data_IF_772349286790
#
_entry.id   IF_772349286790
#
_cell.length_a   1.000
_cell.length_b   1.000
_cell.length_c   1.000
_cell.angle_alpha   90.00
_cell.angle_beta   90.00
_cell.angle_gamma   90.00
#
_symmetry.space_group_name_H-M   'P 1'
#
loop_
_entity.id
_entity.type
_entity.pdbx_description
1 polymer ?
#
# COMPACT_ATOMS: atom_id res chain seq x y z
N UNK A 1 15.10 7.93 -7.53
CA UNK A 1 14.52 6.84 -6.56
C UNK A 1 15.24 6.62 -5.72
N UNK A 2 16.58 5.88 -5.42
CA UNK A 2 17.26 5.44 -4.13
C UNK A 2 17.70 6.76 -3.13
N UNK A 3 17.12 8.41 -3.60
CA UNK A 3 17.47 8.96 -2.55
C UNK A 3 16.41 9.38 -1.51
N UNK A 4 15.18 9.25 -1.94
CA UNK A 4 14.36 9.30 -0.88
C UNK A 4 14.05 7.68 -0.29
N UNK A 5 14.44 6.52 -0.65
CA UNK A 5 14.63 5.33 0.37
C UNK A 5 15.74 5.95 1.95
N UNK A 6 16.74 6.40 1.18
CA UNK A 6 17.50 6.87 2.45
C UNK A 6 17.09 7.96 3.37
N UNK A 7 16.68 9.10 2.60
CA UNK A 7 15.82 10.00 3.73
C UNK A 7 14.95 9.79 4.16
N UNK A 8 13.80 8.36 4.11
CA UNK A 8 12.85 8.22 4.99
C UNK A 8 13.52 7.08 6.15
N UNK A 9 14.47 6.33 6.01
CA UNK A 9 15.06 5.47 6.72
C UNK A 9 15.80 5.72 7.80
N UNK A 10 16.88 6.72 7.51
CA UNK A 10 18.21 6.46 8.40
C UNK A 10 18.38 7.96 8.39
N UNK A 11 18.29 8.60 9.51
CA UNK A 11 19.03 9.53 10.04
C UNK A 11 18.49 10.47 11.06
N UNK A 12 18.51 10.30 12.35
CA UNK A 12 18.11 10.77 14.07
C UNK A 12 18.34 12.05 14.36
N UNK A 13 19.14 12.64 12.90
CA UNK A 13 18.83 13.98 12.68
C UNK A 13 17.61 14.48 11.91
N UNK A 14 16.99 13.78 11.31
CA UNK A 14 15.51 13.81 10.64
C UNK A 14 14.58 13.68 10.55
N UNK A 15 14.44 13.49 12.04
CA UNK A 15 12.80 12.68 12.62
C UNK A 15 11.82 14.05 11.68
N UNK A 16 12.19 14.82 12.26
CA UNK A 16 11.54 16.12 11.64
C UNK A 16 10.83 15.99 10.73
N UNK A 17 11.96 15.67 9.33
CA UNK A 17 11.77 15.10 7.89
C UNK A 17 10.77 14.15 7.58
N UNK A 18 10.74 13.32 9.05
CA UNK A 18 10.09 11.39 8.36
C UNK A 18 8.41 11.92 7.69
N UNK A 19 7.88 12.36 8.37
CA UNK A 19 6.47 12.51 7.95
C UNK A 19 6.19 13.59 6.83
N UNK A 20 6.73 14.57 6.43
CA UNK A 20 6.97 15.21 5.48
C UNK A 20 7.85 14.37 4.68
N UNK A 21 8.27 13.60 4.43
CA UNK A 21 9.34 12.35 3.29
C UNK A 21 8.21 12.00 2.72
N UNK A 22 7.08 10.65 3.68
CA UNK A 22 6.51 10.29 3.43
C UNK A 22 4.99 10.58 3.15
N UNK A 23 4.88 11.90 3.17
CA UNK A 23 3.94 12.02 2.29
C UNK A 23 4.29 12.91 0.98
N UNK A 24 5.36 12.82 0.73
CA UNK A 24 5.79 13.94 -0.37
C UNK A 24 5.60 12.73 -1.85
N UNK A 25 4.74 13.26 -2.96
CA UNK A 25 3.74 12.61 -3.58
C UNK A 25 4.40 12.78 -5.19
N UNK A 26 4.72 12.09 -6.06
CA UNK A 26 5.03 12.20 -7.59
C UNK A 26 4.05 12.86 -8.37
N UNK A 27 4.44 12.93 -9.77
CA UNK A 27 3.60 13.24 -10.32
C UNK A 27 1.77 12.70 -10.49
N UNK A 28 2.12 11.28 -10.24
CA UNK A 28 0.87 10.44 -10.42
C UNK A 28 0.07 11.08 -8.77
N UNK A 29 0.86 11.41 -7.94
CA UNK A 29 0.22 11.97 -6.34
C UNK A 29 0.48 10.68 -5.96
N UNK A 30 1.23 9.51 -6.22
CA UNK A 30 1.53 8.43 -5.11
C UNK A 30 2.91 9.00 -4.14
N UNK A 31 2.85 8.34 -2.90
CA UNK A 31 3.47 8.88 -1.94
C UNK A 31 4.05 7.63 -2.12
N UNK A 32 5.73 7.27 -1.12
CA UNK A 32 6.26 6.42 -0.94
C UNK A 32 5.60 4.99 -0.70
N UNK A 33 4.50 5.00 0.00
CA UNK A 33 3.98 4.24 0.39
C UNK A 33 3.11 3.59 -0.43
N UNK A 34 2.95 4.58 -2.04
CA UNK A 34 1.81 3.95 -2.65
C UNK A 34 2.68 3.36 -3.30
N UNK A 35 4.12 3.73 -3.49
CA UNK A 35 4.66 2.80 -4.73
C UNK A 35 5.51 1.79 -4.45
N UNK A 36 5.68 1.91 -2.87
CA UNK A 36 5.95 0.81 -1.80
C UNK A 36 4.86 -0.52 -2.20
N UNK A 37 3.84 -0.34 -1.42
CA UNK A 37 2.65 -1.31 -1.81
C UNK A 37 2.39 -2.07 -3.65
N UNK A 38 2.44 -0.83 -4.36
CA UNK A 38 2.44 -1.28 -6.24
C UNK A 38 3.84 -2.38 -5.87
N UNK A 39 4.47 -2.19 -5.73
CA UNK A 39 6.23 -2.85 -6.12
C UNK A 39 5.83 -4.43 -5.27
N UNK A 40 5.60 -4.33 -4.18
CA UNK A 40 5.09 -5.73 -3.16
C UNK A 40 3.74 -6.44 -4.02
N UNK A 41 2.92 -5.87 -4.72
CA UNK A 41 1.99 -6.51 -4.83
C UNK A 41 2.36 -6.92 -6.54
N UNK A 42 3.20 -6.70 -7.25
CA UNK A 42 3.92 -6.92 -8.80
C UNK A 42 4.77 -8.04 -8.27
N UNK A 43 5.59 -8.10 -7.66
CA UNK A 43 6.39 -8.93 -6.99
C UNK A 43 5.93 -10.31 -6.04
N UNK A 44 5.15 -10.03 -5.20
CA UNK A 44 4.09 -11.18 -4.60
C UNK A 44 3.80 -12.43 -4.85
N UNK A 45 4.37 -13.00 -6.04
CA UNK A 45 4.72 -14.21 -6.67
C UNK A 45 5.78 -14.46 -6.92
N UNK A 46 6.97 -13.64 -6.61
CA UNK A 46 8.25 -13.98 -7.02
C UNK A 46 8.62 -14.18 -5.45
N UNK A 47 9.08 -15.72 -5.01
CA UNK A 47 9.60 -16.19 -4.35
C UNK A 47 9.28 -15.60 -2.79
N UNK A 48 9.02 -15.79 -1.63
CA UNK A 48 9.24 -15.80 -0.18
C UNK A 48 10.66 -15.95 -0.09
N UNK A 49 11.45 -16.89 -0.78
CA UNK A 49 12.44 -16.90 -0.62
C UNK A 49 13.93 -15.41 -1.06
N UNK A 50 13.00 -14.57 -1.70
CA UNK A 50 14.19 -13.14 -1.92
C UNK A 50 14.19 -12.57 -0.91
N UNK A 51 15.10 -12.18 -0.43
CA UNK A 51 15.13 -11.46 0.82
C UNK A 51 14.94 -9.67 0.25
N UNK A 52 14.93 -9.42 -0.66
CA UNK A 52 14.45 -7.93 -1.02
C UNK A 52 13.05 -8.01 -0.78
N UNK A 53 12.69 -9.39 -1.12
CA UNK A 53 10.99 -8.70 -0.96
C UNK A 53 10.42 -9.13 0.71
N UNK A 54 11.28 -9.42 1.41
CA UNK A 54 11.19 -9.12 3.06
C UNK A 54 11.42 -8.01 3.31
N UNK A 55 12.45 -7.17 2.36
CA UNK A 55 13.02 -5.98 3.02
C UNK A 55 11.67 -5.06 2.92
N UNK A 56 11.07 -5.27 1.32
CA UNK A 56 10.11 -4.52 1.07
C UNK A 56 8.70 -4.58 2.30
N UNK A 57 8.05 -5.85 2.34
CA UNK A 57 7.47 -6.03 3.63
C UNK A 57 7.66 -5.27 4.67
N UNK A 58 8.99 -5.66 5.46
CA UNK A 58 9.39 -4.46 6.38
C UNK A 58 9.58 -2.96 6.60
N UNK A 59 9.78 -2.93 5.40
CA UNK A 59 9.73 -1.13 4.71
C UNK A 59 7.95 -0.99 4.96
N UNK A 60 7.10 -1.68 4.49
CA UNK A 60 5.78 -1.13 4.27
C UNK A 60 4.95 -1.13 5.69
N UNK A 61 5.52 -1.76 6.58
CA UNK A 61 5.32 -2.04 8.23
C UNK A 61 5.98 -0.65 8.64
N UNK A 62 7.22 -0.41 8.53
CA UNK A 62 8.05 0.94 8.94
C UNK A 62 7.11 1.74 8.73
N UNK A 63 6.74 1.78 7.60
CA UNK A 63 6.20 3.58 6.78
C UNK A 63 4.71 3.92 7.79
N UNK A 64 3.98 2.33 7.57
CA UNK A 64 2.22 2.45 8.53
C UNK A 64 2.74 2.76 10.24
N UNK A 65 4.14 2.68 10.87
CA UNK A 65 3.91 2.93 11.74
C UNK A 65 4.63 4.28 12.35
N UNK A 66 4.45 5.20 13.58
CA UNK A 66 4.37 5.91 14.06
C UNK A 66 3.70 6.98 14.54
N UNK A 67 4.00 8.35 15.01
CA UNK A 67 2.83 8.73 15.52
C UNK A 67 1.63 9.78 14.66
N UNK A 68 0.49 10.44 15.07
CA UNK A 68 -0.08 10.88 14.10
C UNK A 68 0.31 12.06 13.21
N UNK A 69 1.63 12.81 13.43
CA UNK A 69 1.70 13.76 12.44
C UNK A 69 2.35 13.09 11.56
N UNK A 70 3.24 11.77 11.41
CA UNK A 70 4.50 10.94 10.81
C UNK A 70 3.10 9.98 10.01
N UNK A 71 1.92 10.24 10.46
CA UNK A 71 0.82 9.24 9.47
C UNK A 71 -0.09 9.43 8.55
N UNK A 72 -0.02 11.49 8.84
CA UNK A 72 -0.09 12.02 7.34
C UNK A 72 -0.68 11.43 5.99
N UNK A 73 0.74 11.04 5.27
CA UNK A 73 0.69 10.32 4.18
C UNK A 73 -0.50 9.00 4.13
N UNK A 74 -1.22 8.49 5.04
CA UNK A 74 -1.93 7.40 4.99
C UNK A 74 -3.33 7.77 4.96
N UNK A 75 -3.13 9.12 4.37
CA UNK A 75 -4.63 9.59 4.28
C UNK A 75 -4.35 10.31 2.96
N UNK A 76 -3.31 10.79 2.17
CA UNK A 76 -3.46 11.12 0.99
C UNK A 76 -3.62 10.18 -0.19
N UNK A 77 -4.49 11.04 -1.10
CA UNK A 77 -4.96 10.32 -2.42
C UNK A 77 -4.30 10.26 -3.65
N UNK A 78 -4.04 8.95 -3.75
CA UNK A 78 -2.95 8.86 -5.50
C UNK A 78 -4.18 9.87 -6.50
N UNK A 79 -3.95 10.02 -7.60
CA UNK A 79 -4.77 10.38 -9.02
C UNK A 79 -6.10 9.89 -9.14
N UNK A 80 -6.66 8.83 -8.92
CA UNK A 80 -7.57 8.14 -9.04
C UNK A 80 -8.56 8.45 -7.61
N UNK A 81 -7.90 9.00 -6.79
CA UNK A 81 -8.52 9.25 -4.96
C UNK A 81 -8.48 8.03 -4.19
N UNK A 82 -7.14 7.24 -4.71
CA UNK A 82 -7.37 5.71 -3.47
C UNK A 82 -6.44 6.31 -2.63
N UNK A 83 -6.48 5.86 -1.54
CA UNK A 83 -5.33 5.79 -0.29
C UNK A 83 -4.93 4.37 -0.80
N UNK A 84 -4.00 4.30 0.16
CA UNK A 84 -2.49 3.47 -0.11
C UNK A 84 -3.14 2.05 0.22
N UNK A 85 -4.00 1.60 0.85
CA UNK A 85 -4.91 0.47 1.26
C UNK A 85 -5.67 0.20 0.02
N UNK A 86 -6.06 1.60 -0.33
CA UNK A 86 -7.47 1.43 -2.30
C UNK A 86 -6.07 0.61 -3.15
N UNK A 87 -5.07 1.34 -3.08
CA UNK A 87 -4.09 1.43 -4.28
C UNK A 87 -3.34 0.01 -4.49
N UNK A 88 -3.34 -0.63 -3.61
CA UNK A 88 -2.53 -1.64 -2.98
C UNK A 88 -3.57 -2.76 -3.43
N UNK A 89 -4.80 -2.74 -2.53
CA UNK A 89 -6.02 -4.16 -3.20
C UNK A 89 -6.17 -3.66 -4.79
N UNK A 90 -6.02 -2.63 -5.56
CA UNK A 90 -6.47 -2.41 -6.99
C UNK A 90 -5.56 -2.91 -7.68
N UNK A 91 -4.10 -2.52 -6.91
CA UNK A 91 -3.09 -3.48 -7.87
C UNK A 91 -3.01 -4.91 -8.08
N UNK A 92 -2.95 -5.86 -6.80
CA UNK A 92 -3.84 -7.12 -6.55
C UNK A 92 -5.10 -7.49 -7.28
N UNK A 93 -5.54 -6.81 -7.77
CA UNK A 93 -6.37 -7.22 -8.44
C UNK A 93 -6.64 -7.40 -10.09
N UNK A 94 -5.52 -6.76 -10.41
CA UNK A 94 -5.41 -6.58 -11.97
C UNK A 94 -4.36 -8.10 -12.07
N UNK A 95 -3.69 -7.94 -10.64
CA UNK A 95 -2.27 -9.33 -10.96
C UNK A 95 -3.44 -10.58 -10.77
N UNK A 96 -4.43 -10.51 -9.74
CA UNK A 96 -5.46 -11.77 -9.78
C UNK A 96 -5.92 -12.08 -10.60
N UNK A 97 -6.75 -11.26 -11.55
CA UNK A 97 -7.36 -11.23 -12.77
C UNK A 97 -6.35 -12.17 -13.87
N UNK A 98 -5.05 -11.89 -14.02
CA UNK A 98 -4.14 -12.58 -14.62
C UNK A 98 -3.20 -13.70 -14.75
N UNK A 99 -3.74 -14.03 -13.47
CA UNK A 99 -2.51 -15.35 -12.82
C UNK A 99 -2.97 -16.09 -11.69
N UNK A 100 -2.03 -16.95 -11.47
CA UNK A 100 -2.52 -18.60 -10.61
C UNK A 100 -1.10 -17.78 -8.67
N UNK A 101 -2.16 -17.74 -8.15
CA UNK A 101 -1.41 -17.31 -6.74
C UNK A 101 -0.86 -18.67 -6.01
N UNK A 102 0.14 -18.22 -5.16
CA UNK A 102 1.03 -18.74 -4.43
C UNK A 102 -0.10 -19.07 -3.65
N UNK A 103 -0.16 -20.00 -2.23
CA UNK A 103 -0.86 -20.26 -1.33
C UNK A 103 0.20 -19.01 0.25
N UNK A 104 0.75 -19.29 -0.18
CA UNK A 104 2.20 -18.51 0.90
C UNK A 104 2.18 -17.13 0.45
N UNK A 105 1.90 -16.29 -0.69
CA UNK A 105 1.28 -14.94 -1.07
C UNK A 105 -0.30 -14.42 -0.60
N UNK A 106 -0.96 -15.37 -0.42
CA UNK A 106 -2.25 -14.90 0.31
C UNK A 106 -2.23 -14.57 1.88
N UNK A 107 -0.81 -15.54 2.91
CA UNK A 107 -0.86 -15.07 4.30
C UNK A 107 -0.30 -13.65 3.81
N UNK A 108 0.78 -12.98 2.96
CA UNK A 108 1.88 -12.00 2.49
C UNK A 108 0.56 -11.03 2.57
N UNK A 109 -0.21 -10.84 2.17
CA UNK A 109 -1.60 -10.56 1.44
C UNK A 109 -2.39 -9.69 2.59
N UNK A 110 -2.76 -10.56 3.46
CA UNK A 110 -3.34 -10.87 4.78
C UNK A 110 -2.83 -9.90 5.88
N UNK A 111 -1.21 -10.08 6.08
CA UNK A 111 -0.63 -8.99 6.66
C UNK A 111 -0.46 -8.01 6.40
N UNK A 112 0.17 -7.32 5.09
CA UNK A 112 -0.06 -6.17 4.35
C UNK A 112 -1.58 -5.49 4.95
N UNK A 113 -2.30 -6.23 4.38
CA UNK A 113 -3.79 -5.18 4.69
C UNK A 113 -4.00 -5.42 5.81
N UNK A 114 -3.86 -6.23 7.11
CA UNK A 114 -4.25 -6.05 8.21
C UNK A 114 -2.76 -4.90 8.70
N UNK A 115 -1.92 -4.89 8.37
CA UNK A 115 -0.79 -3.58 8.81
C UNK A 115 -1.68 -2.37 8.62
N UNK A 116 -2.09 -1.83 7.01
CA UNK A 116 -2.23 -1.10 7.01
C UNK A 116 -3.89 -0.71 7.23
N UNK A 117 -4.30 -1.76 7.90
CA UNK A 117 -6.18 -1.35 8.23
C UNK A 117 -5.98 -0.71 9.72
N UNK A 118 -4.80 -1.15 10.57
CA UNK A 118 -4.87 -1.13 11.84
C UNK A 118 -3.78 0.14 11.70
N UNK A 119 -3.20 0.52 11.03
CA UNK A 119 -2.44 2.01 10.83
C UNK A 119 -3.38 2.73 10.31
N UNK A 120 -4.53 3.01 9.95
CA UNK A 120 -5.63 3.97 9.66
C UNK A 120 -6.61 4.09 10.84
N UNK A 121 -6.23 4.01 12.50
CA UNK A 121 -7.08 3.85 13.67
C UNK A 121 -8.26 4.83 13.63
N UNK A 122 -7.97 5.95 13.04
CA UNK A 122 -9.53 6.47 13.23
C UNK A 122 -10.66 7.17 12.38
N UNK A 123 -10.45 6.27 10.95
CA UNK A 123 -11.47 6.44 10.49
C UNK A 123 -11.90 4.93 9.60
N UNK A 124 -13.69 5.24 9.89
CA UNK A 124 -14.00 3.85 9.01
C UNK A 124 -13.76 3.95 7.28
N UNK A 125 -12.39 2.87 7.47
CA UNK A 125 -12.04 2.24 6.27
C UNK A 125 -12.60 2.47 5.49
N UNK A 126 -13.21 1.05 5.88
CA UNK A 126 -14.41 0.47 4.45
C UNK A 126 -15.89 1.70 4.06
N UNK A 127 -15.34 2.77 4.81
CA UNK A 127 -16.63 3.80 4.11
C UNK A 127 -15.35 4.83 3.33
N UNK A 128 -14.04 4.66 3.24
CA UNK A 128 -13.47 5.43 2.00
C UNK A 128 -13.67 5.01 0.68
N UNK A 129 -13.50 5.85 -0.14
CA UNK A 129 -13.75 6.35 -1.43
C UNK A 129 -12.74 6.47 -2.47
N UNK A 130 -12.75 5.78 -3.74
CA UNK A 130 -11.99 6.20 -4.49
C UNK A 130 -12.93 7.19 -5.21
N UNK A 131 -12.27 7.95 -6.42
CA UNK A 131 -13.40 8.94 -7.68
C UNK A 131 -14.12 8.07 -8.44
N UNK A 132 -14.28 6.47 -8.57
CA UNK A 132 -14.93 5.36 -8.88
C UNK A 132 -15.80 5.11 -7.84
N UNK A 133 -16.18 5.55 -6.77
CA UNK A 133 -17.25 5.35 -5.54
C UNK A 133 -16.58 3.97 -4.76
N UNK A 134 -15.37 3.21 -5.17
CA UNK A 134 -14.95 1.85 -4.74
C UNK A 134 -14.31 1.77 -3.76
N UNK A 135 -14.61 1.21 -2.53
CA UNK A 135 -14.05 1.45 -1.18
C UNK A 135 -12.69 0.07 -1.74
N UNK A 136 -11.83 -0.18 -0.92
CA UNK A 136 -10.89 -1.19 -0.85
C UNK A 136 -11.54 -2.59 -0.96
N UNK A 137 -12.40 -3.06 -0.17
CA UNK A 137 -13.15 -3.73 -0.06
C UNK A 137 -13.87 -4.75 -1.70
N UNK A 138 -14.14 -2.97 -2.25
CA UNK A 138 -14.77 -3.77 -3.97
C UNK A 138 -13.19 -4.15 -4.71
N UNK A 139 -12.28 -3.30 -4.89
CA UNK A 139 -10.74 -3.87 -5.31
C UNK A 139 -10.38 -5.06 -4.57
N UNK A 140 -10.12 -5.73 -3.43
CA UNK A 140 -10.19 -6.55 -2.97
C UNK A 140 -11.27 -8.09 -3.41
N UNK A 141 -12.50 -7.65 -3.66
CA UNK A 141 -13.41 -8.51 -4.24
C UNK A 141 -13.08 -8.69 -5.82
N UNK A 142 -12.73 -7.83 -5.99
CA UNK A 142 -12.30 -8.24 -8.03
C UNK A 142 -11.42 -9.51 -7.67
N UNK A 143 -10.33 -9.30 -6.79
CA UNK A 143 -9.53 -10.15 -6.96
C UNK A 143 -9.69 -11.30 -6.62
N UNK A 144 -10.62 -12.23 -5.84
CA UNK A 144 -11.34 -13.36 -5.08
C UNK A 144 -12.68 -13.65 -6.04
N UNK A 145 -13.51 -12.87 -6.95
CA UNK A 145 -14.56 -13.74 -7.36
C UNK A 145 -15.38 -13.05 -8.87
N UNK A 146 -13.72 -12.73 -9.32
CA UNK A 146 -14.39 -12.39 -11.13
C UNK A 146 -15.81 -11.38 -10.80
N UNK A 147 -15.83 -11.03 -10.08
CA UNK A 147 -17.32 -9.71 -9.96
C UNK A 147 -17.04 -8.78 -11.07
N UNK A 148 -17.22 -9.19 -12.31
CA UNK A 148 -16.91 -7.56 -13.07
C UNK A 148 -18.40 -7.13 -12.68
N UNK A 149 -18.05 -5.81 -12.20
CA UNK A 149 -19.31 -5.16 -12.10
C UNK A 149 -19.82 -4.54 -13.61
N UNK A 150 -21.28 -5.39 -13.18
CA UNK A 150 -22.48 -4.85 -13.92
C UNK A 150 -22.36 -3.16 -14.27
N UNK A 151 -21.63 -3.34 -15.78
CA UNK A 151 -22.24 -1.90 -16.26
C UNK A 151 -23.73 -2.09 -16.71
#
# INVERSE_FOLDING_TARGET
MQSIWREIRYDSTFDATRGPALATADKEKDTPLHILLRSIAENINQSLSNPEFHGLIFFAQAFSEGDDDERLHLHMRDKHGGIQTMSFANALSRIYACKEFKQEASATILNILNILSNAQRSRRLHQEKDYEEKTYLHHVAVCRTNFRSRK
#
